data_IF_588656636207
#
_entry.id   IF_588656636207
#
_cell.length_a   1.000
_cell.length_b   1.000
_cell.length_c   1.000
_cell.angle_alpha   90.00
_cell.angle_beta   90.00
_cell.angle_gamma   90.00
#
_symmetry.space_group_name_H-M   'P 1'
#
loop_
_entity.id
_entity.type
_entity.pdbx_description
1 polymer ?
#
# COMPACT_ATOMS: atom_id res chain seq x y z
N UNK A 1 31.10 -28.06 -8.02
CA UNK A 1 29.26 -28.63 -7.93
C UNK A 1 28.32 -27.49 -7.70
N UNK A 2 29.08 -26.24 -7.54
CA UNK A 2 28.29 -25.30 -7.34
C UNK A 2 27.87 -24.33 -8.28
N UNK A 3 28.25 -24.26 -9.74
CA UNK A 3 28.41 -23.34 -10.77
C UNK A 3 26.98 -23.40 -11.07
N UNK A 4 26.02 -24.71 -10.84
CA UNK A 4 24.75 -24.96 -11.20
C UNK A 4 23.63 -24.48 -10.39
N UNK A 5 23.79 -23.89 -9.81
CA UNK A 5 22.76 -22.73 -8.96
C UNK A 5 22.47 -21.26 -8.62
N UNK A 6 23.05 -20.75 -9.31
CA UNK A 6 22.46 -19.20 -10.22
C UNK A 6 21.58 -19.38 -11.31
N UNK A 7 21.47 -20.20 -12.01
CA UNK A 7 19.99 -20.02 -13.05
C UNK A 7 19.10 -20.21 -11.98
N UNK A 8 18.34 -20.07 -11.09
CA UNK A 8 17.14 -20.18 -10.66
C UNK A 8 16.85 -19.06 -10.32
N UNK A 9 18.11 -17.81 -10.08
CA UNK A 9 17.61 -16.57 -9.29
C UNK A 9 16.61 -15.74 -10.64
N UNK A 10 16.40 -16.13 -11.92
CA UNK A 10 15.81 -16.01 -12.91
C UNK A 10 14.64 -15.37 -12.98
N UNK A 11 13.71 -16.22 -12.05
CA UNK A 11 12.32 -16.86 -12.67
C UNK A 11 11.41 -16.36 -10.85
N UNK A 12 11.66 -16.09 -10.11
CA UNK A 12 10.85 -15.41 -9.23
C UNK A 12 10.98 -13.79 -9.46
N UNK A 13 9.55 -13.54 -10.51
CA UNK A 13 9.35 -12.03 -10.88
C UNK A 13 8.67 -11.80 -9.50
N UNK A 14 9.43 -10.87 -8.90
CA UNK A 14 8.86 -10.10 -7.72
C UNK A 14 7.24 -10.02 -7.86
N UNK A 15 6.13 -11.06 -7.54
CA UNK A 15 4.88 -10.30 -7.11
C UNK A 15 4.40 -8.69 -7.04
N UNK A 16 4.62 -7.93 -7.83
CA UNK A 16 4.25 -6.83 -7.85
C UNK A 16 3.09 -6.82 -6.81
N UNK A 17 3.41 -6.17 -5.55
CA UNK A 17 1.92 -6.09 -4.95
C UNK A 17 1.66 -5.03 -5.58
N UNK A 18 0.33 -4.95 -5.89
CA UNK A 18 -0.50 -3.78 -6.14
C UNK A 18 -0.89 -2.93 -5.36
N UNK A 19 -0.75 -3.53 -4.09
CA UNK A 19 -1.33 -2.55 -2.77
C UNK A 19 -0.42 -1.62 -2.27
N UNK A 20 0.65 -1.96 -2.96
CA UNK A 20 2.38 -1.02 -2.72
C UNK A 20 1.86 0.74 -3.08
N UNK A 21 1.08 0.69 -4.09
CA UNK A 21 0.53 2.07 -4.91
C UNK A 21 -0.56 2.98 -4.26
N UNK A 22 -1.72 1.63 -3.61
CA UNK A 22 -2.47 2.03 -3.29
C UNK A 22 -2.63 3.59 -2.18
N UNK A 23 -2.79 4.19 -2.21
CA UNK A 23 -2.65 5.54 -0.91
C UNK A 23 -2.98 6.50 -1.36
N UNK A 24 -4.13 6.53 -0.59
CA UNK A 24 -5.22 8.18 -0.50
C UNK A 24 -4.62 9.22 -0.64
N UNK A 25 -5.20 9.99 -1.76
CA UNK A 25 -4.00 11.19 -2.02
C UNK A 25 -3.59 12.41 -0.57
N UNK A 26 -4.76 12.20 0.41
CA UNK A 26 -4.39 12.83 1.41
C UNK A 26 -3.36 12.20 2.16
N UNK A 27 -2.95 10.81 2.56
CA UNK A 27 -2.44 10.62 3.14
C UNK A 27 -0.70 10.63 1.99
N UNK A 28 -0.54 10.79 0.86
CA UNK A 28 0.53 10.80 -0.22
C UNK A 28 1.47 11.45 0.59
N UNK A 29 2.63 11.25 0.86
CA UNK A 29 4.13 11.54 0.78
C UNK A 29 4.81 11.60 -0.43
N UNK A 30 5.30 13.34 -0.22
CA UNK A 30 6.25 13.61 -1.90
C UNK A 30 7.36 12.73 -1.75
N UNK A 31 7.49 12.15 -3.02
CA UNK A 31 8.53 11.71 -3.80
C UNK A 31 9.31 12.32 -4.58
N UNK A 32 8.83 12.89 -5.41
CA UNK A 32 9.46 13.61 -6.07
C UNK A 32 9.57 15.20 -6.25
N UNK A 33 9.11 15.82 -7.26
CA UNK A 33 8.25 17.35 -7.38
C UNK A 33 7.62 17.76 -8.13
N UNK A 34 6.94 19.06 -8.46
CA UNK A 34 6.19 19.49 -9.24
C UNK A 34 6.15 19.14 -10.60
N UNK A 35 5.95 18.36 -11.54
CA UNK A 35 5.98 18.44 -12.98
C UNK A 35 7.02 17.18 -13.16
N UNK A 36 7.42 16.62 -12.07
CA UNK A 36 8.11 15.19 -12.34
C UNK A 36 7.47 14.41 -13.60
N UNK A 37 7.92 13.67 -14.71
CA UNK A 37 7.37 12.34 -15.26
C UNK A 37 7.35 11.69 -14.60
N UNK A 38 6.27 10.46 -15.42
CA UNK A 38 5.58 8.77 -14.71
C UNK A 38 7.15 8.43 -14.85
N UNK A 39 7.58 8.41 -15.62
CA UNK A 39 8.88 7.14 -16.19
C UNK A 39 9.86 7.73 -14.81
N UNK A 40 10.48 9.10 -14.43
CA UNK A 40 11.07 9.97 -13.78
C UNK A 40 10.85 9.14 -11.94
N UNK A 41 9.04 9.06 -12.17
CA UNK A 41 8.78 8.88 -10.64
C UNK A 41 9.17 7.52 -10.15
N UNK A 42 8.68 6.66 -11.21
CA UNK A 42 8.98 5.38 -11.04
C UNK A 42 9.94 4.63 -11.02
N UNK A 43 11.49 4.97 -11.90
CA UNK A 43 12.38 5.03 -11.42
C UNK A 43 13.06 5.39 -10.40
N UNK A 44 12.52 6.32 -9.73
CA UNK A 44 12.90 6.26 -8.20
C UNK A 44 12.23 5.77 -7.19
N UNK A 45 11.71 4.62 -7.57
CA UNK A 45 10.98 3.58 -7.25
C UNK A 45 9.47 3.91 -6.09
N UNK A 46 8.91 4.81 -6.77
CA UNK A 46 8.09 5.59 -6.28
C UNK A 46 6.30 5.47 -7.30
N UNK A 47 5.58 5.98 -6.75
CA UNK A 47 4.38 5.27 -7.28
C UNK A 47 3.42 7.09 -8.17
N UNK A 48 3.63 6.53 -8.86
CA UNK A 48 2.76 8.14 -9.79
C UNK A 48 1.66 7.65 -9.88
N UNK A 49 0.43 8.78 -9.76
CA UNK A 49 -0.51 9.07 -10.07
C UNK A 49 -1.28 10.02 -9.99
N UNK A 50 -1.41 10.90 -11.45
CA UNK A 50 -1.98 11.88 -12.17
C UNK A 50 -3.66 12.24 -11.89
N UNK A 51 -4.46 11.41 -11.49
CA UNK A 51 -5.48 11.31 -12.23
C UNK A 51 -6.79 12.53 -11.05
N UNK A 52 -5.70 12.77 -9.87
CA UNK A 52 -6.61 13.89 -8.90
C UNK A 52 -5.32 15.24 -9.08
N UNK A 53 -6.10 16.42 -9.60
CA UNK A 53 -5.40 17.26 -9.38
C UNK A 53 -5.22 18.12 -7.56
N UNK A 54 -4.19 18.52 -7.63
CA UNK A 54 -4.00 19.49 -6.51
C UNK A 54 -2.80 18.39 -5.89
N UNK A 55 -3.06 17.08 -5.93
CA UNK A 55 -2.20 16.04 -5.37
C UNK A 55 -0.83 16.29 -5.18
N UNK A 56 -0.48 15.19 -4.70
CA UNK A 56 1.19 14.67 -4.50
C UNK A 56 1.26 13.48 -5.68
N UNK A 57 1.05 13.51 -7.45
CA UNK A 57 1.61 13.05 -8.39
C UNK A 57 2.68 11.86 -8.28
N UNK A 58 3.80 12.50 -7.76
CA UNK A 58 5.03 11.57 -7.34
C UNK A 58 5.12 11.13 -5.70
N UNK A 59 4.47 10.00 -5.09
CA UNK A 59 4.38 9.94 -3.78
C UNK A 59 4.96 8.34 -3.25
N UNK A 60 5.08 7.90 -2.21
CA UNK A 60 6.04 6.98 -1.61
C UNK A 60 4.79 6.12 -1.50
N UNK A 61 4.71 4.44 -1.82
CA UNK A 61 4.93 3.60 -1.51
C UNK A 61 4.02 3.45 -0.40
N UNK A 62 2.88 2.61 -0.06
CA UNK A 62 2.42 2.34 1.06
C UNK A 62 3.31 1.06 1.72
N UNK A 63 3.93 2.34 2.99
CA UNK A 63 4.66 1.61 4.45
C UNK A 63 4.25 2.21 5.49
N UNK A 64 2.83 1.76 5.36
CA UNK A 64 2.23 2.00 6.62
C UNK A 64 1.63 0.05 6.67
N UNK A 65 1.76 0.07 7.97
CA UNK A 65 1.04 -1.76 8.30
C UNK A 65 -0.35 -2.02 8.43
N UNK A 66 -1.05 -0.84 8.46
CA UNK A 66 -1.94 -0.69 8.36
C UNK A 66 -2.93 0.09 6.55
N UNK A 67 -1.56 0.14 5.76
CA UNK A 67 -2.17 0.52 4.32
C UNK A 67 -1.84 -0.74 3.42
N UNK A 68 -3.80 -1.55 3.88
CA UNK A 68 -4.38 -2.60 2.64
C UNK A 68 -5.33 -2.42 2.10
N UNK A 69 -5.24 -2.29 0.70
CA UNK A 69 -6.48 -2.67 0.14
C UNK A 69 -7.89 -3.43 0.09
N UNK A 70 -9.22 -2.73 0.30
CA UNK A 70 -10.26 -3.19 1.06
C UNK A 70 -10.58 -4.32 0.76
N UNK A 71 -10.46 -4.84 -0.49
CA UNK A 71 -10.51 -6.19 -0.86
C UNK A 71 -9.65 -7.25 -0.11
N UNK A 72 -8.50 -6.93 0.11
CA UNK A 72 -7.11 -7.63 0.51
C UNK A 72 -7.51 -7.52 2.01
N UNK A 73 -8.25 -6.81 3.02
CA UNK A 73 -8.34 -6.93 4.16
C UNK A 73 -8.23 -8.25 4.95
N UNK A 74 -7.85 -8.90 6.00
CA UNK A 74 -8.24 -10.05 6.91
C UNK A 74 -8.80 -9.27 7.82
N UNK A 75 -10.19 -9.55 8.19
CA UNK A 75 -10.71 -8.95 9.63
C UNK A 75 -10.05 -9.42 10.63
N UNK A 76 -10.13 -8.74 11.89
CA UNK A 76 -9.52 -8.65 13.12
C UNK A 76 -10.33 -8.00 14.27
N UNK A 77 -11.74 -7.91 14.07
CA UNK A 77 -12.50 -7.47 14.91
C UNK A 77 -13.73 -7.98 14.29
N UNK A 78 -15.62 -7.64 14.40
CA UNK A 78 -16.59 -7.74 14.23
C UNK A 78 -17.46 -6.18 13.36
N UNK A 79 -18.60 -6.55 13.22
CA UNK A 79 -19.38 -5.53 12.64
C UNK A 79 -19.91 -4.25 13.50
N UNK A 80 -19.39 -3.23 13.30
CA UNK A 80 -19.80 -2.07 14.39
C UNK A 80 -18.73 -1.30 15.76
N UNK A 81 -17.88 -2.45 15.58
CA UNK A 81 -16.63 -2.23 16.46
C UNK A 81 -15.86 -0.84 16.07
N UNK A 82 -15.93 0.06 17.64
CA UNK A 82 -15.63 0.72 17.34
C UNK A 82 -13.84 1.23 17.43
N UNK A 83 -13.18 2.43 16.57
CA UNK A 83 -11.94 2.37 16.15
C UNK A 83 -10.95 2.20 17.57
N UNK A 84 -11.20 2.50 18.32
CA UNK A 84 -10.96 2.35 19.79
C UNK A 84 -10.41 1.47 20.00
N UNK A 85 -11.74 0.15 20.20
CA UNK A 85 -11.62 -1.30 20.62
C UNK A 85 -10.85 -1.33 19.29
N UNK A 86 -10.89 -1.60 18.06
CA UNK A 86 -9.89 -2.35 17.08
C UNK A 86 -8.59 -1.72 17.23
N UNK A 87 -8.33 -0.95 17.48
CA UNK A 87 -6.54 -0.30 17.43
C UNK A 87 -6.23 -0.88 18.85
N UNK A 88 -7.13 -1.11 20.06
CA UNK A 88 -6.59 -1.40 21.37
C UNK A 88 -6.14 -3.24 21.00
N UNK A 89 -7.17 -3.66 20.50
CA UNK A 89 -6.33 -5.23 19.86
C UNK A 89 -5.71 -4.98 19.05
N UNK A 90 -4.61 -4.04 18.95
CA UNK A 90 -3.19 -4.02 18.05
C UNK A 90 -3.78 -4.18 16.33
N UNK A 91 -4.65 -3.63 15.92
CA UNK A 91 -5.03 -4.14 14.50
C UNK A 91 -5.22 -2.81 13.80
N UNK A 92 -5.77 -2.62 12.63
CA UNK A 92 -6.02 -1.55 11.93
C UNK A 92 -7.48 -0.88 11.55
N UNK A 93 -7.72 0.30 11.69
CA UNK A 93 -8.96 0.48 11.47
C UNK A 93 -9.27 1.94 10.57
N UNK A 94 -10.19 1.56 9.35
CA UNK A 94 -10.47 2.20 8.75
C UNK A 94 -11.76 1.92 8.23
N UNK A 95 -12.80 3.00 8.25
CA UNK A 95 -14.47 2.49 8.20
C UNK A 95 -14.91 3.67 6.97
N UNK A 96 -14.00 4.10 6.12
CA UNK A 96 -13.74 4.78 4.97
C UNK A 96 -14.72 4.29 3.56
N UNK A 97 -15.08 2.83 3.64
CA UNK A 97 -15.72 1.80 2.61
C UNK A 97 -17.09 1.24 3.49
N UNK A 98 -17.99 1.29 3.27
CA UNK A 98 -19.03 0.64 3.80
C UNK A 98 -19.06 -0.70 3.99
N UNK A 99 -18.50 -1.40 2.35
CA UNK A 99 -19.18 -3.24 2.14
C UNK A 99 -17.33 -3.62 2.50
N UNK A 100 -16.05 -2.53 3.22
CA UNK A 100 -15.20 -3.34 3.68
C UNK A 100 -15.41 -3.31 4.82
N UNK A 101 -13.58 -4.78 5.31
CA UNK A 101 -13.32 -4.82 6.74
C UNK A 101 -13.12 -3.36 7.44
N UNK A 102 -13.77 -3.04 8.57
CA UNK A 102 -13.13 -1.65 9.24
C UNK A 102 -12.43 -2.35 10.05
N UNK A 103 -11.88 -3.57 10.91
CA UNK A 103 -10.86 -3.56 12.16
C UNK A 103 -10.18 -4.75 10.96
N UNK A 104 -9.59 -4.80 10.42
CA UNK A 104 -8.18 -5.62 9.99
C UNK A 104 -6.98 -5.78 10.47
N UNK A 105 -6.26 -6.85 10.14
CA UNK A 105 -4.61 -6.97 10.54
C UNK A 105 -3.63 -6.11 9.97
N UNK A 106 -2.63 -6.09 10.56
CA UNK A 106 -1.81 -5.18 9.91
C UNK A 106 -0.91 -6.06 8.99
N UNK A 107 -0.41 -5.55 8.37
CA UNK A 107 0.36 -6.26 6.97
C UNK A 107 1.41 -7.45 7.55
N UNK A 108 1.92 -8.38 7.32
CA UNK A 108 3.10 -9.38 7.84
C UNK A 108 4.42 -8.73 7.66
#
# INVERSE_FOLDING_TARGET
METMLILIALSFGKAFSFDECYVPPVHRQECGWFGITAETCLARGCCFDSSIWGTKWCFRKADRPCHILPNYRRECGWLGISRQTCEARGCCYDSSILIAKWCFHKRN
#
